data_IF_818993435092
#
_entry.id   IF_818993435092
#
_cell.length_a   1.000
_cell.length_b   1.000
_cell.length_c   1.000
_cell.angle_alpha   90.00
_cell.angle_beta   90.00
_cell.angle_gamma   90.00
#
_symmetry.space_group_name_H-M   'P 1'
#
loop_
_entity.id
_entity.type
_entity.pdbx_description
1 polymer ?
#
# COMPACT_ATOMS: atom_id res chain seq x y z
N UNK A 1 -1.28 21.54 -20.58
CA UNK A 1 -1.17 20.03 -20.20
C UNK A 1 -2.36 19.91 -19.51
N UNK A 2 -3.38 19.22 -20.00
CA UNK A 2 -4.48 18.99 -19.30
C UNK A 2 -4.52 17.25 -18.44
N UNK A 3 -4.26 17.51 -17.04
CA UNK A 3 -3.98 16.13 -15.86
C UNK A 3 -4.97 15.29 -16.29
N UNK A 4 -4.60 14.06 -16.56
CA UNK A 4 -5.52 13.03 -16.82
C UNK A 4 -5.45 12.46 -15.36
N UNK A 5 -6.71 12.56 -14.90
CA UNK A 5 -7.06 12.03 -13.34
C UNK A 5 -7.69 10.51 -13.63
N UNK A 6 -6.88 9.90 -13.23
CA UNK A 6 -7.48 8.21 -13.28
C UNK A 6 -8.66 8.25 -12.31
N UNK A 7 -9.49 8.20 -13.22
CA UNK A 7 -11.29 7.94 -12.62
C UNK A 7 -11.34 6.65 -12.17
N UNK A 8 -10.06 5.89 -11.82
CA UNK A 8 -10.26 4.17 -10.66
C UNK A 8 -9.87 4.63 -9.70
N UNK A 9 -9.25 6.20 -9.72
CA UNK A 9 -9.11 6.48 -7.70
C UNK A 9 -9.78 7.10 -7.12
N UNK A 10 -11.04 7.01 -7.81
CA UNK A 10 -12.35 7.41 -7.29
C UNK A 10 -13.54 6.61 -6.97
N UNK A 11 -12.99 5.55 -7.95
CA UNK A 11 -13.90 4.45 -7.89
C UNK A 11 -13.33 3.30 -6.69
N UNK A 12 -12.13 3.47 -6.22
CA UNK A 12 -11.66 2.28 -5.43
C UNK A 12 -12.25 1.87 -4.15
N UNK A 13 -12.82 0.98 -4.11
CA UNK A 13 -14.15 0.99 -2.52
C UNK A 13 -13.21 -0.11 -1.50
N UNK A 14 -11.95 -0.28 -1.77
CA UNK A 14 -11.44 -1.36 -1.11
C UNK A 14 -9.77 -1.23 -1.46
N UNK A 15 -8.79 -1.36 -0.38
CA UNK A 15 -7.44 -1.52 -0.29
C UNK A 15 -7.08 -2.96 0.31
N UNK A 16 -6.27 -3.82 -0.43
CA UNK A 16 -5.72 -4.68 0.01
C UNK A 16 -4.13 -4.83 -0.06
N UNK A 17 -3.56 -5.11 1.24
CA UNK A 17 -1.78 -5.08 1.45
C UNK A 17 -1.31 -6.50 0.47
N UNK A 18 -2.06 -7.69 0.16
CA UNK A 18 -1.66 -8.41 -0.51
C UNK A 18 -2.19 -8.00 -1.89
N UNK A 19 -2.92 -7.08 -2.30
CA UNK A 19 -2.65 -6.93 -3.75
C UNK A 19 -2.83 -5.33 -4.03
N UNK A 20 -1.56 -5.24 -4.13
CA UNK A 20 -1.17 -3.72 -3.77
C UNK A 20 -2.02 -2.68 -4.94
N UNK A 21 -2.33 -1.59 -4.65
CA UNK A 21 -2.98 -0.50 -6.10
C UNK A 21 -2.60 0.75 -5.85
N UNK A 22 -2.68 1.69 -6.62
CA UNK A 22 -1.61 2.76 -5.92
C UNK A 22 -2.26 3.46 -5.54
N UNK A 23 -3.07 3.19 -4.44
CA UNK A 23 -3.43 4.24 -3.10
C UNK A 23 -2.76 3.19 -1.94
N UNK A 24 -2.37 2.20 -2.16
CA UNK A 24 -1.40 1.57 -1.61
C UNK A 24 0.20 1.25 -1.18
N UNK A 25 0.73 1.28 -0.59
CA UNK A 25 2.09 0.83 -0.27
C UNK A 25 2.73 0.14 0.89
N UNK A 26 3.69 -0.50 0.85
CA UNK A 26 3.96 -1.73 1.87
C UNK A 26 5.56 -1.05 2.42
N UNK A 27 5.79 -1.03 3.60
CA UNK A 27 7.16 -0.28 3.68
C UNK A 27 7.79 -1.69 4.97
N UNK A 28 8.79 -2.11 4.33
CA UNK A 28 9.44 -3.24 4.73
C UNK A 28 11.20 -3.35 4.77
N UNK A 29 11.59 -3.84 6.26
CA UNK A 29 12.71 -3.22 6.57
C UNK A 29 13.42 -4.71 6.70
N UNK A 30 14.70 -4.86 5.82
CA UNK A 30 15.52 -6.03 5.55
C UNK A 30 16.49 -6.16 6.58
N UNK A 31 16.52 -6.73 7.91
CA UNK A 31 17.47 -6.80 8.43
C UNK A 31 19.09 -7.43 8.75
N UNK A 32 18.60 -8.38 7.83
CA UNK A 32 20.03 -9.33 7.96
C UNK A 32 20.84 -9.02 6.22
N UNK A 33 22.19 -8.57 6.36
CA UNK A 33 23.10 -8.42 4.91
C UNK A 33 22.98 -9.47 4.19
N UNK A 34 22.92 -9.45 2.81
CA UNK A 34 22.79 -10.31 1.72
C UNK A 34 21.86 -10.25 0.73
N UNK A 35 22.14 -10.39 -0.69
CA UNK A 35 21.32 -10.82 -1.29
C UNK A 35 20.29 -11.26 -1.77
N UNK A 36 18.90 -10.44 -2.24
CA UNK A 36 18.07 -11.10 -2.06
C UNK A 36 17.50 -10.81 -3.58
N UNK A 37 16.58 -12.06 -4.23
CA UNK A 37 15.81 -12.35 -5.45
C UNK A 37 14.83 -11.78 -5.39
N UNK A 38 13.91 -10.68 -5.71
CA UNK A 38 12.23 -11.16 -5.42
C UNK A 38 11.48 -10.89 -6.85
N UNK A 39 10.32 -10.97 -7.04
CA UNK A 39 9.40 -11.25 -7.93
C UNK A 39 8.07 -10.85 -7.60
N UNK A 40 7.68 -10.26 -8.63
CA UNK A 40 6.59 -9.44 -8.96
C UNK A 40 5.66 -10.32 -9.66
N UNK A 41 4.44 -9.86 -9.07
CA UNK A 41 3.34 -10.85 -9.61
C UNK A 41 1.93 -9.50 -9.45
N UNK A 42 1.36 -9.58 -10.69
CA UNK A 42 -0.14 -9.03 -11.23
C UNK A 42 -0.67 -10.07 -11.46
N UNK A 43 -2.10 -10.33 -11.19
CA UNK A 43 -3.21 -10.91 -12.00
C UNK A 43 -2.14 -11.93 -13.15
N UNK A 44 -2.80 -11.92 -14.37
CA UNK A 44 -2.70 -12.08 -15.95
C UNK A 44 -1.33 -11.46 -16.23
N UNK A 45 -0.77 -10.43 -15.57
CA UNK A 45 0.76 -9.79 -16.16
C UNK A 45 1.80 -10.86 -16.15
N UNK A 46 2.81 -10.98 -16.71
CA UNK A 46 4.45 -11.58 -16.85
C UNK A 46 4.59 -11.22 -15.05
N UNK A 47 5.51 -12.16 -14.52
CA UNK A 47 5.62 -11.94 -13.76
C UNK A 47 7.68 -11.11 -14.01
N UNK A 48 7.79 -10.06 -13.20
CA UNK A 48 8.74 -9.47 -13.03
C UNK A 48 9.81 -10.09 -12.45
N UNK A 49 11.05 -9.89 -12.37
CA UNK A 49 12.30 -10.50 -11.51
C UNK A 49 12.96 -9.42 -10.92
N UNK A 50 13.22 -8.83 -9.65
CA UNK A 50 14.90 -7.85 -9.39
C UNK A 50 14.95 -8.16 -8.29
N UNK A 51 16.25 -7.39 -7.65
CA UNK A 51 16.97 -7.85 -6.60
C UNK A 51 17.02 -6.44 -5.73
N UNK A 52 17.08 -6.97 -4.66
CA UNK A 52 18.02 -5.87 -3.31
C UNK A 52 18.87 -6.97 -2.53
N UNK A 53 20.01 -5.99 -2.64
CA UNK A 53 21.33 -5.97 -1.90
C UNK A 53 21.26 -4.90 -0.45
N UNK A 54 21.33 -5.98 0.59
CA UNK A 54 20.93 -5.45 2.27
C UNK A 54 23.31 -5.48 2.41
N UNK A 55 23.81 -3.78 2.10
CA UNK A 55 25.24 -4.08 2.51
C UNK A 55 25.36 -3.11 3.80
N UNK A 56 25.94 -3.14 4.62
CA UNK A 56 26.10 -2.48 5.73
C UNK A 56 27.32 -1.25 5.24
N UNK A 57 28.25 -1.46 4.12
CA UNK A 57 28.75 -0.14 3.19
C UNK A 57 28.11 0.74 2.66
N UNK A 58 26.21 0.43 2.66
CA UNK A 58 25.26 1.31 1.83
C UNK A 58 25.10 2.37 3.04
N UNK A 59 25.27 3.54 2.30
CA UNK A 59 24.33 5.16 2.90
C UNK A 59 23.19 4.97 2.85
N UNK A 60 22.10 4.17 2.16
CA UNK A 60 20.99 4.36 1.73
C UNK A 60 20.15 3.84 2.26
N UNK A 61 19.10 5.01 3.47
CA UNK A 61 18.62 4.46 4.49
C UNK A 61 17.12 4.01 3.76
N UNK A 62 16.52 4.07 2.47
CA UNK A 62 15.45 3.60 1.95
C UNK A 62 15.42 3.58 0.31
N UNK A 63 14.88 2.77 -0.39
CA UNK A 63 14.25 2.49 -1.40
C UNK A 63 13.01 2.60 -1.94
N UNK A 64 12.94 3.18 -2.94
CA UNK A 64 11.26 3.37 -3.79
C UNK A 64 11.04 2.25 -4.81
N UNK A 65 10.16 0.99 -4.52
CA UNK A 65 10.47 0.41 -5.55
C UNK A 65 8.71 0.28 -6.37
N UNK A 66 8.57 0.63 -7.40
CA UNK A 66 7.60 1.01 -8.40
C UNK A 66 7.25 -0.39 -8.52
N UNK A 67 6.86 -1.20 -8.51
CA UNK A 67 6.14 -2.74 -8.86
C UNK A 67 5.40 -2.58 -10.49
N UNK A 68 4.77 -2.13 -10.42
CA UNK A 68 3.79 -1.43 -11.89
C UNK A 68 4.84 -0.94 -13.07
N UNK A 69 6.05 -0.37 -12.91
CA UNK A 69 7.17 -0.20 -13.28
C UNK A 69 8.05 -0.89 -13.52
N UNK A 70 8.07 -1.98 -13.12
CA UNK A 70 8.82 -3.17 -13.00
C UNK A 70 8.18 -4.20 -14.08
N UNK A 71 6.83 -4.19 -14.09
CA UNK A 71 6.29 -5.41 -14.74
C UNK A 71 6.09 -4.77 -16.44
N UNK A 72 5.49 -3.44 -16.57
CA UNK A 72 4.97 -2.63 -17.28
C UNK A 72 6.46 -1.56 -17.80
N UNK A 73 7.15 -1.65 -17.95
CA UNK A 73 8.21 -0.64 -18.20
C UNK A 73 8.15 0.47 -19.59
N UNK A 74 7.45 1.42 -19.03
CA UNK A 74 6.91 2.69 -20.22
C UNK A 74 8.13 2.15 -21.59
N UNK A 75 7.48 1.81 -22.99
CA UNK A 75 8.12 2.30 -23.78
C UNK A 75 9.15 3.65 -24.19
N UNK A 76 8.31 4.57 -23.87
CA UNK A 76 8.65 6.11 -23.85
C UNK A 76 9.52 6.59 -23.31
N UNK A 77 9.79 6.24 -21.86
CA UNK A 77 11.52 6.23 -21.37
C UNK A 77 12.52 5.97 -21.81
N UNK A 78 12.44 4.85 -23.19
CA UNK A 78 13.17 3.56 -23.90
C UNK A 78 14.42 4.93 -24.53
N UNK A 79 14.96 6.14 -24.33
CA UNK A 79 15.84 6.88 -24.87
C UNK A 79 17.17 6.16 -24.33
N UNK A 80 17.45 5.80 -22.89
CA UNK A 80 18.23 4.82 -22.51
C UNK A 80 17.54 3.29 -21.83
N UNK A 81 17.70 2.24 -22.86
CA UNK A 81 17.20 1.28 -22.27
C UNK A 81 17.39 1.10 -20.77
N UNK A 82 16.65 0.39 -19.92
CA UNK A 82 16.80 0.46 -18.98
C UNK A 82 17.53 -1.45 -18.91
N UNK A 83 19.12 -1.41 -19.56
CA UNK A 83 19.82 -2.61 -19.08
C UNK A 83 20.51 -2.37 -17.71
N UNK A 84 19.85 -1.64 -17.26
CA UNK A 84 20.57 -1.27 -15.68
C UNK A 84 19.64 -2.19 -14.48
N UNK A 85 19.91 -3.09 -14.24
CA UNK A 85 19.76 -3.95 -13.00
C UNK A 85 19.02 -2.99 -12.00
N UNK A 86 17.42 -3.74 -12.16
CA UNK A 86 16.40 -4.33 -11.62
C UNK A 86 17.17 -4.78 -10.34
N UNK A 87 17.91 -3.65 -9.90
CA UNK A 87 18.80 -3.79 -8.71
C UNK A 87 18.89 -2.53 -7.70
N UNK A 88 18.56 -2.89 -6.51
CA UNK A 88 18.05 -1.75 -5.44
C UNK A 88 19.24 -1.93 -4.07
N UNK A 89 19.58 -1.34 -3.56
CA UNK A 89 20.54 -1.30 -2.75
C UNK A 89 20.10 -0.31 -1.26
N UNK A 90 20.53 -1.30 -0.46
CA UNK A 90 19.65 -0.29 1.29
C UNK A 90 20.44 -1.05 2.26
N UNK A 91 20.67 0.03 3.17
CA UNK A 91 21.50 -0.11 4.31
C UNK A 91 20.82 -1.31 5.03
N UNK A 92 21.32 -2.43 6.42
CA UNK A 92 19.97 -3.46 7.60
C UNK A 92 19.16 -2.71 8.35
N UNK A 93 19.32 -1.13 8.31
CA UNK A 93 18.68 -0.64 9.32
C UNK A 93 17.98 0.27 7.96
N UNK A 94 17.40 -0.08 7.20
CA UNK A 94 17.16 0.83 6.18
C UNK A 94 15.47 -0.28 5.96
N UNK A 95 15.13 0.31 4.94
CA UNK A 95 13.76 -0.18 4.07
C UNK A 95 13.55 0.27 2.72
N UNK A 96 12.65 -1.09 2.26
CA UNK A 96 12.25 -0.55 1.08
C UNK A 96 10.94 -0.49 0.86
N UNK A 97 10.46 0.36 0.19
CA UNK A 97 8.72 1.49 0.18
C UNK A 97 8.25 0.61 -1.16
N UNK A 98 7.94 -0.43 -1.21
CA UNK A 98 6.75 -1.36 -2.21
C UNK A 98 5.61 -0.58 -2.84
N UNK A 99 5.79 0.09 -3.96
CA UNK A 99 4.25 0.65 -4.13
C UNK A 99 3.84 0.30 -5.61
N UNK A 100 3.07 1.09 -6.07
CA UNK A 100 2.30 1.06 -7.51
C UNK A 100 2.10 2.40 -8.28
N UNK A 101 2.39 2.59 -9.36
CA UNK A 101 2.52 4.10 -9.56
C UNK A 101 1.14 4.19 -10.43
N UNK A 102 0.86 3.16 -11.16
CA UNK A 102 -0.52 2.83 -12.18
C UNK A 102 -0.76 0.97 -12.32
N UNK A 103 -1.28 0.94 -13.89
CA UNK A 103 -2.07 -0.02 -14.31
C UNK A 103 -2.83 -0.66 -13.29
N UNK A 104 -3.32 -1.96 -13.79
CA UNK A 104 -4.83 -2.92 -13.00
C UNK A 104 -4.68 -2.71 -12.02
N UNK A 105 -3.81 -2.71 -10.82
CA UNK A 105 -3.94 -3.14 -9.50
C UNK A 105 -3.17 -4.78 -8.98
N UNK A 106 -3.92 -5.47 -7.92
CA UNK A 106 -3.26 -6.27 -7.73
C UNK A 106 -2.21 -7.18 -7.52
N UNK A 107 -0.76 -5.95 -7.51
CA UNK A 107 0.53 -6.41 -7.31
C UNK A 107 0.62 -6.80 -5.93
N UNK A 108 1.76 -8.35 -6.10
CA UNK A 108 1.87 -8.68 -4.52
C UNK A 108 3.95 -8.77 -5.04
N UNK A 109 4.39 -8.70 -4.06
CA UNK A 109 6.33 -9.04 -4.39
C UNK A 109 6.64 -10.08 -3.14
N UNK A 110 7.31 -11.22 -3.45
CA UNK A 110 7.66 -11.89 -2.74
C UNK A 110 9.28 -12.05 -2.75
N UNK A 111 10.04 -11.99 -2.07
CA UNK A 111 11.32 -11.89 -1.71
C UNK A 111 11.50 -12.98 -1.09
N UNK A 112 13.24 -13.77 -1.31
CA UNK A 112 13.80 -15.02 -0.85
C UNK A 112 15.48 -14.36 -1.33
N UNK A 113 16.17 -15.36 -0.33
CA UNK A 113 17.73 -15.30 -0.29
C UNK A 113 17.75 -15.38 -1.42
N UNK A 114 18.99 -14.89 -2.27
CA UNK A 114 19.32 -15.99 -3.31
C UNK A 114 20.56 -16.71 -3.03
N UNK A 115 21.01 -16.73 -2.22
CA UNK A 115 21.89 -18.10 -1.40
C UNK A 115 21.02 -19.65 -0.81
N UNK A 116 20.18 -19.41 -0.21
CA UNK A 116 18.98 -20.31 0.69
C UNK A 116 18.42 -20.88 -0.50
N UNK A 117 17.64 -21.58 0.09
CA UNK A 117 16.49 -22.91 0.06
C UNK A 117 15.67 -21.95 -0.85
N UNK A 118 15.13 -22.54 -2.36
CA UNK A 118 14.13 -21.69 -3.23
C UNK A 118 12.55 -21.85 -2.20
N UNK A 119 12.33 -22.65 -0.98
CA UNK A 119 11.12 -22.57 -0.09
C UNK A 119 11.72 -21.87 0.84
N UNK A 120 12.56 -21.43 1.34
CA UNK A 120 12.36 -20.06 2.06
C UNK A 120 12.42 -18.99 1.89
N UNK A 121 10.99 -18.24 2.32
CA UNK A 121 10.77 -17.05 1.84
C UNK A 121 11.19 -16.07 3.02
N UNK A 122 11.71 -14.76 2.31
CA UNK A 122 12.23 -14.26 3.35
C UNK A 122 11.33 -13.14 3.59
N UNK A 123 10.09 -12.99 2.70
CA UNK A 123 9.50 -12.35 2.96
C UNK A 123 8.39 -11.92 1.65
N UNK A 124 6.96 -12.31 2.34
CA UNK A 124 5.93 -12.09 0.97
C UNK A 124 4.86 -11.40 1.59
N UNK A 125 4.47 -9.92 0.50
CA UNK A 125 3.52 -8.61 0.68
C UNK A 125 2.06 -9.12 0.74
N UNK A 126 1.53 -10.64 0.78
CA UNK A 126 0.50 -11.47 0.75
C UNK A 126 -0.10 -11.65 2.18
N UNK A 127 1.18 -11.62 3.29
CA UNK A 127 1.78 -11.80 4.46
C UNK A 127 2.28 -10.76 5.45
N UNK A 128 2.48 -9.73 5.77
CA UNK A 128 2.93 -8.61 6.57
C UNK A 128 3.72 -9.53 7.43
N UNK A 129 4.71 -8.81 7.93
CA UNK A 129 5.72 -9.48 9.49
C UNK A 129 4.59 -8.48 10.42
N UNK A 130 5.41 -8.13 11.52
CA UNK A 130 5.37 -7.55 12.24
C UNK A 130 6.50 -6.65 12.20
N UNK A 131 6.58 -5.37 12.41
CA UNK A 131 7.33 -4.12 12.00
C UNK A 131 7.00 -3.44 10.74
N UNK A 132 6.07 -4.06 9.32
CA UNK A 132 5.69 -3.53 8.63
C UNK A 132 4.43 -2.78 8.78
N UNK A 133 4.65 -1.92 7.53
CA UNK A 133 3.76 -0.79 7.61
C UNK A 133 2.86 -0.65 6.49
N UNK A 134 1.51 -0.87 6.41
CA UNK A 134 0.77 -0.56 5.19
C UNK A 134 0.18 0.61 4.89
N UNK A 135 0.70 1.76 4.17
CA UNK A 135 0.43 2.67 4.27
C UNK A 135 -0.50 2.89 2.96
N UNK A 136 -1.99 3.50 2.99
CA UNK A 136 -2.86 3.94 2.09
C UNK A 136 -3.43 5.67 2.26
N UNK A 137 -4.14 5.45 1.31
CA UNK A 137 -4.94 7.21 1.05
C UNK A 137 -6.46 6.60 0.70
N UNK A 138 -7.26 7.39 1.39
CA UNK A 138 -8.77 6.83 1.13
C UNK A 138 -8.88 7.83 0.86
N UNK A 139 -9.89 8.40 -0.78
CA UNK A 139 -10.31 9.55 -1.49
C UNK A 139 -11.78 9.54 -1.07
N UNK A 140 -11.92 8.55 -1.24
CA UNK A 140 -13.83 8.93 -1.34
C UNK A 140 -14.33 8.89 0.51
N UNK A 141 -15.17 9.88 0.40
CA UNK A 141 -15.75 10.02 1.89
C UNK A 141 -16.56 9.04 2.36
N UNK A 142 -16.62 8.91 3.38
CA UNK A 142 -17.64 7.58 4.01
C UNK A 142 -16.85 7.06 4.89
N UNK A 143 -17.69 5.79 5.17
CA UNK A 143 -17.46 5.07 6.32
C UNK A 143 -16.55 3.73 6.06
N UNK A 144 -15.73 3.46 6.29
CA UNK A 144 -14.45 2.31 5.68
C UNK A 144 -14.57 1.12 7.06
N UNK A 145 -14.68 -0.15 6.77
CA UNK A 145 -14.00 -1.01 7.76
C UNK A 145 -12.53 -1.13 7.44
N UNK A 146 -11.65 -1.54 8.36
CA UNK A 146 -10.09 -1.86 8.36
C UNK A 146 -10.07 -3.41 9.50
N UNK A 147 -9.12 -4.11 8.73
CA UNK A 147 -9.31 -5.48 9.15
C UNK A 147 -8.00 -6.23 8.94
N UNK A 148 -7.58 -6.79 9.84
CA UNK A 148 -6.29 -7.58 10.07
C UNK A 148 -6.62 -8.93 9.74
N UNK A 149 -6.72 -10.02 8.65
CA UNK A 149 -6.73 -11.27 8.27
C UNK A 149 -5.67 -12.15 8.63
N UNK A 150 -5.85 -12.99 8.95
CA UNK A 150 -5.14 -14.32 9.23
C UNK A 150 -4.58 -14.28 8.07
N UNK A 151 -3.27 -14.93 8.23
CA UNK A 151 -3.32 -15.97 6.75
C UNK A 151 -3.97 -17.19 6.29
N UNK A 152 -4.26 -17.25 5.13
CA UNK A 152 -4.51 -18.43 4.53
C UNK A 152 -4.19 -20.08 4.99
N UNK A 153 -4.95 -20.54 5.61
CA UNK A 153 -4.87 -21.90 6.52
C UNK A 153 -5.20 -21.66 7.83
N UNK A 154 -5.15 -20.42 8.67
CA UNK A 154 -5.85 -20.36 9.53
C UNK A 154 -7.43 -19.87 9.69
N UNK A 155 -7.96 -20.91 9.87
CA UNK A 155 -9.66 -20.78 9.95
C UNK A 155 -10.20 -19.26 8.91
N UNK A 156 -10.60 -19.44 7.77
CA UNK A 156 -10.57 -18.28 6.77
C UNK A 156 -11.77 -17.48 7.34
N UNK A 157 -11.39 -16.57 7.18
CA UNK A 157 -12.71 -15.42 7.90
C UNK A 157 -12.43 -15.21 9.56
N UNK A 158 -11.47 -15.41 10.14
CA UNK A 158 -10.76 -15.13 10.96
C UNK A 158 -10.35 -13.81 10.94
N UNK A 159 -10.46 -12.70 12.05
CA UNK A 159 -9.64 -11.30 12.00
C UNK A 159 -8.82 -11.27 13.15
N UNK A 160 -7.47 -10.65 13.35
CA UNK A 160 -6.94 -10.13 15.02
C UNK A 160 -7.79 -9.39 15.33
N UNK A 161 -8.36 -8.52 14.23
CA UNK A 161 -8.92 -7.37 14.77
C UNK A 161 -9.65 -6.39 13.74
N UNK A 162 -10.49 -5.85 13.90
CA UNK A 162 -10.86 -4.86 13.28
C UNK A 162 -11.48 -3.34 14.03
N UNK A 163 -11.03 -2.42 12.84
CA UNK A 163 -11.81 -0.49 13.37
C UNK A 163 -12.44 0.13 12.09
N UNK A 164 -12.84 0.55 12.43
CA UNK A 164 -13.61 2.00 11.50
C UNK A 164 -13.15 3.09 11.32
N UNK A 165 -12.70 3.56 10.03
CA UNK A 165 -12.05 4.58 9.37
C UNK A 165 -13.26 5.35 8.81
N UNK A 166 -13.85 7.09 9.11
CA UNK A 166 -14.31 8.23 8.79
C UNK A 166 -13.56 8.70 8.08
N UNK A 167 -14.06 8.81 6.85
CA UNK A 167 -13.10 9.84 5.56
C UNK A 167 -14.33 11.03 5.13
N UNK A 168 -14.01 12.38 5.91
CA UNK A 168 -14.92 13.71 5.93
C UNK A 168 -14.98 13.90 4.30
N UNK A 169 -16.40 14.41 4.18
CA UNK A 169 -16.39 15.34 3.25
C UNK A 169 -15.55 16.64 3.24
N UNK A 170 -15.31 16.64 1.76
CA UNK A 170 -14.43 17.95 1.65
C UNK A 170 -15.13 19.85 2.06
N UNK A 171 -14.94 20.52 2.64
CA UNK A 171 -15.40 21.52 2.87
C UNK A 171 -15.08 22.20 1.78
N UNK A 172 -16.32 22.77 1.05
CA UNK A 172 -16.41 23.83 -0.05
C UNK A 172 -15.57 24.88 0.57
N UNK A 173 -14.50 25.21 -0.62
CA UNK A 173 -13.94 26.82 -0.59
C UNK A 173 -12.48 26.70 -0.18
N UNK A 174 -12.01 25.95 0.17
CA UNK A 174 -10.62 26.01 1.20
C UNK A 174 -9.39 25.43 -0.39
N UNK A 175 -9.38 26.70 -0.85
CA UNK A 175 -8.40 26.59 -2.13
C UNK A 175 -6.98 26.48 -1.51
N UNK A 176 -6.66 26.53 0.16
CA UNK A 176 -5.19 25.98 0.45
C UNK A 176 -5.04 24.66 1.03
N UNK A 177 -6.10 23.78 0.92
CA UNK A 177 -6.27 22.06 1.39
C UNK A 177 -4.74 21.91 1.55
N UNK A 178 -4.01 21.68 2.83
CA UNK A 178 -3.01 20.41 3.14
C UNK A 178 -3.51 19.59 3.52
N UNK A 179 -3.19 18.19 3.02
CA UNK A 179 -3.60 17.00 4.23
C UNK A 179 -2.81 17.14 5.56
N UNK A 180 -3.55 16.93 6.41
CA UNK A 180 -2.44 16.89 7.84
C UNK A 180 -1.71 15.39 7.45
N UNK A 181 -0.26 15.75 8.47
CA UNK A 181 0.66 14.28 8.64
C UNK A 181 -0.75 12.88 8.52
N UNK A 182 0.17 11.58 8.09
CA UNK A 182 -0.51 10.79 8.20
C UNK A 182 -0.63 10.01 9.88
N UNK A 183 -2.60 9.56 9.72
CA UNK A 183 -2.66 8.91 10.96
C UNK A 183 -2.14 7.80 10.85
N UNK A 184 -2.07 7.12 12.64
CA UNK A 184 -1.13 6.03 12.61
C UNK A 184 -2.25 5.27 13.75
N UNK A 185 -2.24 3.77 13.17
CA UNK A 185 -2.69 2.54 13.70
C UNK A 185 -1.98 1.30 14.17
N UNK A 186 -2.08 0.94 15.41
CA UNK A 186 -1.40 -0.04 15.33
C UNK A 186 -2.20 -1.12 15.28
N UNK A 187 -1.68 -2.54 14.50
CA UNK A 187 -2.24 -3.83 14.46
C UNK A 187 -1.77 -4.73 14.53
N UNK A 188 -1.91 -4.92 16.05
CA UNK A 188 -2.19 -6.34 16.87
C UNK A 188 -3.35 -7.28 16.81
N UNK A 189 -3.23 -7.99 17.89
CA UNK A 189 -4.71 -8.83 18.49
C UNK A 189 -5.77 -7.68 18.02
N UNK A 190 -5.76 -6.42 18.67
CA UNK A 190 -6.77 -5.53 18.02
C UNK A 190 -6.38 -4.19 17.24
N UNK A 191 -6.86 -3.77 16.08
CA UNK A 191 -6.31 -2.44 16.22
C UNK A 191 -6.31 -1.10 16.78
N UNK A 192 -5.93 -0.29 17.36
CA UNK A 192 -5.77 0.51 18.14
C UNK A 192 -5.17 1.85 16.99
N UNK A 193 -6.34 3.19 17.45
CA UNK A 193 -7.36 3.67 17.93
C UNK A 193 -8.42 2.32 17.12
N UNK A 194 -9.23 2.11 17.77
CA UNK A 194 -10.49 1.24 17.35
C UNK A 194 -11.43 2.30 15.64
N UNK A 195 -11.11 3.53 16.33
CA UNK A 195 -12.19 4.12 15.14
C UNK A 195 -10.95 5.18 14.99
N UNK A 196 -10.94 6.08 14.05
CA UNK A 196 -9.88 6.84 13.52
C UNK A 196 -11.11 7.76 12.24
N UNK A 197 -10.62 9.05 12.45
CA UNK A 197 -11.46 9.78 11.69
C UNK A 197 -10.11 10.58 10.39
N UNK A 198 -10.43 10.72 9.59
CA UNK A 198 -9.40 11.26 8.37
C UNK A 198 -9.72 12.24 7.42
N UNK A 199 -8.91 13.35 7.20
CA UNK A 199 -9.62 14.47 6.68
C UNK A 199 -9.85 13.54 5.03
N UNK A 200 -9.79 14.58 4.15
CA UNK A 200 -9.67 13.96 2.18
C UNK A 200 -7.94 13.88 2.07
N UNK A 201 -7.59 12.91 1.58
CA UNK A 201 -6.04 12.73 1.27
C UNK A 201 -5.08 12.59 2.09
N UNK A 202 -5.81 12.47 3.09
CA UNK A 202 -4.97 12.07 4.52
C UNK A 202 -4.40 10.97 4.46
N UNK A 203 -3.17 10.67 4.60
CA UNK A 203 -2.38 9.22 5.01
C UNK A 203 -2.96 8.68 5.88
N UNK A 204 -3.06 6.78 5.96
CA UNK A 204 -3.09 6.19 7.04
C UNK A 204 -1.79 4.96 7.01
N UNK A 205 -1.47 5.16 8.02
CA UNK A 205 -0.22 4.21 8.38
C UNK A 205 -0.99 2.48 9.12
N UNK A 206 -0.74 1.74 8.79
CA UNK A 206 -0.75 0.55 9.62
C UNK A 206 -0.20 -0.43 10.05
N UNK A 207 0.38 -0.51 10.83
CA UNK A 207 1.97 -0.31 11.43
C UNK A 207 1.59 -2.23 12.32
N UNK A 208 1.97 -3.02 11.40
CA UNK A 208 1.73 -4.40 12.05
C UNK A 208 2.41 -4.78 13.13
N UNK A 209 1.89 -5.39 14.05
CA UNK A 209 2.55 -6.31 15.80
C UNK A 209 2.25 -7.48 15.76
N UNK A 210 1.63 -7.90 14.53
CA UNK A 210 1.35 -9.34 14.13
C UNK A 210 1.38 -9.72 13.42
N UNK A 211 1.69 -10.69 12.50
CA UNK A 211 1.59 -11.30 11.01
C UNK A 211 -0.02 -10.88 10.82
N UNK A 212 -0.04 -10.42 9.25
CA UNK A 212 -1.31 -10.41 8.79
C UNK A 212 -1.65 -9.55 7.78
N UNK A 213 -2.41 -9.57 6.80
CA UNK A 213 -2.99 -8.88 5.72
C UNK A 213 -4.20 -8.17 5.81
N UNK A 214 -3.81 -6.69 5.95
CA UNK A 214 -4.68 -5.62 5.78
C UNK A 214 -5.36 -5.81 4.52
N UNK A 215 -7.16 -5.87 5.53
CA UNK A 215 -7.86 -5.25 3.86
C UNK A 215 -8.66 -3.61 4.93
N UNK A 216 -9.11 -3.07 3.73
CA UNK A 216 -10.01 -1.66 3.82
C UNK A 216 -11.01 -2.02 2.80
N UNK A 217 -11.75 -1.99 3.35
CA UNK A 217 -13.12 -2.02 2.45
C UNK A 217 -13.98 -0.52 2.84
N UNK A 218 -15.36 -0.30 1.93
CA UNK A 218 -15.98 1.12 1.70
C UNK A 218 -17.07 0.04 2.38
N UNK A 219 -17.92 0.59 3.46
CA UNK A 219 -18.79 0.02 4.19
C UNK A 219 -19.88 0.90 3.84
N UNK A 220 -20.30 2.23 3.99
CA UNK A 220 -21.04 3.22 3.45
C UNK A 220 -20.50 4.34 3.11
N UNK A 221 -20.71 4.98 1.37
CA UNK A 221 -20.70 6.34 0.72
C UNK A 221 -21.22 7.23 1.47
N UNK A 222 -20.01 8.47 1.63
CA UNK A 222 -20.37 9.98 2.07
C UNK A 222 -20.61 10.56 0.62
N UNK A 223 -21.99 10.65 -0.25
CA UNK A 223 -21.83 11.36 -1.26
C UNK A 223 -22.11 12.65 -1.12
N UNK A 224 -21.96 13.00 -0.12
CA UNK A 224 -22.65 14.29 0.68
C UNK A 224 -24.09 15.20 0.32
N UNK A 225 -24.30 15.87 0.97
CA UNK A 225 -25.53 16.98 0.68
C UNK A 225 -26.05 16.35 -1.07
N UNK A 226 -27.04 16.23 -0.58
CA UNK A 226 -28.10 16.00 -1.60
C UNK A 226 -28.54 17.44 -2.20
N UNK A 227 -28.11 17.73 -3.28
CA UNK A 227 -28.55 19.03 -4.03
C UNK A 227 -29.56 18.81 -4.90
N UNK A 228 -31.00 19.13 -3.55
CA UNK A 228 -32.42 18.88 -3.87
C UNK A 228 -33.25 19.38 -2.87
N UNK A 229 -32.76 20.14 -1.48
CA UNK A 229 -33.34 20.94 -0.29
C UNK A 229 -33.09 21.94 -0.27
N UNK A 230 -33.00 22.70 -1.33
CA UNK A 230 -33.15 24.39 -1.54
C UNK A 230 -34.60 24.33 -1.61
N UNK A 231 -35.99 24.32 -0.25
CA UNK A 231 -36.93 24.88 -0.21
C UNK A 231 -36.98 25.95 -0.17
N UNK A 232 -37.12 27.29 -1.35
CA UNK A 232 -37.38 28.33 -2.00
C UNK A 232 -38.51 29.32 -0.65
N UNK A 233 -38.84 28.76 -0.08
CA UNK A 233 -40.21 29.02 1.15
C UNK A 233 -39.54 29.27 2.54
N UNK A 234 -39.15 30.13 2.99
CA UNK A 234 -39.10 31.00 3.96
C UNK A 234 -38.61 32.25 3.51
#
# INVERSE_FOLDING_TARGET
MTAMFDRHLFTQIGLDSGALTMLGSIVHSFGEPGEYRATVRSGQLPEATFYISVDRACAVAHVNIDLAGLVNPDPDTSGCKPTGDRHFVVHPKGYAVFHVSGGPGGYSVNVRRAEEDPELKAYDSRRLEPGDIFSAILFRPGRYSVRNLLSEGESQGESHGEASVTVAYPVPGDTAYRPPPAAVADCGERIEPAHIDLLPMQGLNLHLRVPGRIRIDLVEADDGPKSGDSNPDR
#
